data_IF_922250611951
#
_entry.id   IF_922250611951
#
_cell.length_a   1.000
_cell.length_b   1.000
_cell.length_c   1.000
_cell.angle_alpha   90.00
_cell.angle_beta   90.00
_cell.angle_gamma   90.00
#
_symmetry.space_group_name_H-M   'P 1'
#
loop_
_entity.id
_entity.type
_entity.pdbx_description
1 polymer ?
#
# COMPACT_ATOMS: atom_id res chain seq x y z
N UNK A 1 1.18 27.37 -1.51
CA UNK A 1 1.03 26.90 -2.98
C UNK A 1 0.60 27.70 -3.89
N UNK A 2 0.83 28.06 -5.02
CA UNK A 2 -0.02 28.76 -5.80
C UNK A 2 -0.89 27.86 -6.31
N UNK A 3 -2.02 28.72 -6.20
CA UNK A 3 -3.27 28.10 -7.34
C UNK A 3 -3.44 28.68 -8.63
N UNK A 4 -3.76 27.88 -9.32
CA UNK A 4 -3.49 28.22 -10.96
C UNK A 4 -4.77 29.78 -11.03
N UNK A 5 -4.08 30.59 -11.44
CA UNK A 5 -4.68 32.21 -11.07
C UNK A 5 -6.00 31.60 -12.30
N UNK A 6 -7.50 32.56 -12.13
CA UNK A 6 -8.03 32.68 -13.42
C UNK A 6 -8.23 32.54 -14.66
N UNK A 7 -7.26 33.47 -14.91
CA UNK A 7 -7.10 33.53 -16.25
C UNK A 7 -5.99 32.27 -17.11
N UNK A 8 -5.50 31.44 -16.06
CA UNK A 8 -4.73 30.45 -16.69
C UNK A 8 -5.95 29.04 -16.93
N UNK A 9 -6.92 29.29 -16.08
CA UNK A 9 -8.19 28.34 -16.44
C UNK A 9 -9.05 28.91 -17.86
N UNK A 10 -9.17 30.18 -17.72
CA UNK A 10 -9.52 31.31 -18.90
C UNK A 10 -9.24 30.40 -20.30
N UNK A 11 -7.71 30.91 -20.67
CA UNK A 11 -7.18 30.44 -21.39
C UNK A 11 -7.07 28.85 -22.01
N UNK A 12 -7.21 27.96 -20.93
CA UNK A 12 -7.14 26.40 -20.99
C UNK A 12 -8.85 26.24 -21.27
N UNK A 13 -9.82 26.82 -21.00
CA UNK A 13 -10.92 26.74 -21.88
C UNK A 13 -11.30 27.03 -23.53
N UNK A 14 -10.65 28.55 -23.56
CA UNK A 14 -10.86 28.79 -25.29
C UNK A 14 -9.60 27.55 -25.89
N UNK A 15 -8.13 27.64 -25.72
CA UNK A 15 -8.05 26.22 -26.10
C UNK A 15 -8.10 25.34 -26.52
N UNK A 16 -8.73 24.84 -25.61
CA UNK A 16 -9.67 23.13 -25.78
C UNK A 16 -10.85 23.21 -26.62
N UNK A 17 -11.50 24.15 -26.70
CA UNK A 17 -12.97 24.59 -27.18
C UNK A 17 -14.20 23.76 -26.59
N UNK A 18 -13.45 23.50 -25.48
CA UNK A 18 -14.82 23.08 -24.00
C UNK A 18 -15.55 24.72 -24.03
N UNK A 19 -16.87 24.20 -24.27
CA UNK A 19 -17.97 25.51 -24.02
C UNK A 19 -18.27 25.55 -22.57
N UNK A 20 -17.45 25.81 -21.62
CA UNK A 20 -18.10 26.38 -20.52
C UNK A 20 -19.37 26.85 -19.91
N UNK A 21 -20.36 25.90 -20.10
CA UNK A 21 -21.77 26.08 -19.18
C UNK A 21 -21.20 25.94 -17.70
N UNK A 22 -21.27 27.04 -16.83
CA UNK A 22 -21.31 26.91 -15.98
C UNK A 22 -22.94 26.43 -15.32
N UNK A 23 -23.31 25.48 -14.92
CA UNK A 23 -24.48 25.25 -14.94
C UNK A 23 -25.13 25.61 -13.83
N UNK A 24 -26.10 27.06 -13.20
CA UNK A 24 -26.10 27.30 -12.19
C UNK A 24 -27.37 26.35 -11.95
N UNK A 25 -26.72 25.69 -11.25
CA UNK A 25 -27.60 24.55 -10.48
C UNK A 25 -28.57 25.28 -9.49
N UNK A 26 -29.92 25.26 -9.09
CA UNK A 26 -30.42 25.60 -8.30
C UNK A 26 -30.27 24.74 -7.17
N UNK A 27 -29.36 24.59 -6.16
CA UNK A 27 -29.61 23.94 -4.92
C UNK A 27 -28.39 24.72 -4.26
N UNK A 28 -29.29 25.72 -3.32
CA UNK A 28 -28.53 26.51 -2.15
C UNK A 28 -28.04 25.17 -1.18
N UNK A 29 -26.92 24.36 -1.27
CA UNK A 29 -26.29 23.40 -0.48
C UNK A 29 -25.82 24.28 0.88
N UNK A 30 -26.55 24.75 1.92
CA UNK A 30 -25.66 24.99 3.14
C UNK A 30 -24.63 24.56 3.35
N UNK A 31 -24.10 25.29 3.19
CA UNK A 31 -21.94 24.42 3.74
C UNK A 31 -22.15 23.99 4.98
N UNK A 32 -23.42 23.87 6.00
CA UNK A 32 -23.04 23.26 7.55
C UNK A 32 -23.38 22.24 7.69
N UNK A 33 -23.53 21.06 6.69
CA UNK A 33 -24.07 19.54 7.26
C UNK A 33 -22.28 19.24 7.51
N UNK A 34 -21.92 18.84 8.88
CA UNK A 34 -21.10 17.95 8.81
C UNK A 34 -20.83 16.60 7.81
N UNK A 35 -19.83 16.61 6.97
CA UNK A 35 -19.25 15.42 6.47
C UNK A 35 -19.26 14.20 7.37
N UNK A 36 -19.99 13.75 7.81
CA UNK A 36 -19.84 12.26 8.54
C UNK A 36 -19.15 11.08 7.75
N UNK A 37 -17.44 11.24 8.00
CA UNK A 37 -17.09 10.23 7.64
C UNK A 37 -17.11 8.78 8.42
N UNK A 38 -18.24 9.09 9.45
CA UNK A 38 -18.24 8.09 10.63
C UNK A 38 -19.77 7.09 9.96
N UNK A 39 -19.91 7.14 9.25
CA UNK A 39 -20.71 5.57 8.37
C UNK A 39 -20.13 4.21 8.59
N UNK A 40 -19.65 3.55 9.32
CA UNK A 40 -19.75 2.22 9.32
C UNK A 40 -19.94 1.49 8.20
N UNK A 41 -19.98 1.02 6.81
CA UNK A 41 -20.75 0.42 6.26
C UNK A 41 -20.31 -1.65 6.61
N UNK A 42 -21.47 -1.69 7.55
CA UNK A 42 -21.28 -2.54 8.60
C UNK A 42 -21.99 -4.63 8.08
N UNK A 43 -21.11 -4.31 6.18
CA UNK A 43 -21.86 -4.89 5.69
C UNK A 43 -21.08 -5.49 3.89
N UNK A 44 -19.83 -4.67 3.97
CA UNK A 44 -18.95 -4.79 3.15
C UNK A 44 -17.85 -6.35 3.76
N UNK A 45 -18.08 -7.50 3.13
CA UNK A 45 -17.09 -8.42 3.12
C UNK A 45 -16.52 -8.26 2.99
N UNK A 46 -15.32 -8.17 4.17
CA UNK A 46 -13.72 -8.22 3.64
C UNK A 46 -12.87 -8.78 2.66
N UNK A 47 -12.46 -8.31 1.61
CA UNK A 47 -11.86 -8.43 0.37
C UNK A 47 -10.31 -9.64 0.97
N UNK A 48 -10.45 -9.62 1.51
CA UNK A 48 -9.10 -10.73 1.75
C UNK A 48 -9.72 -12.01 2.14
N UNK A 49 -10.92 -12.09 3.01
CA UNK A 49 -11.97 -13.36 3.27
C UNK A 49 -12.45 -13.77 1.88
N UNK A 50 -12.83 -12.83 0.92
CA UNK A 50 -13.60 -13.47 -0.33
C UNK A 50 -12.15 -13.90 -1.04
N UNK A 51 -11.29 -13.71 -1.41
CA UNK A 51 -10.30 -13.89 -1.64
C UNK A 51 -9.98 -15.45 -1.43
N UNK A 52 -9.91 -15.50 0.06
CA UNK A 52 -9.17 -16.60 1.01
C UNK A 52 -10.39 -17.79 0.36
N UNK A 53 -11.21 -17.41 0.86
CA UNK A 53 -12.81 -18.79 0.49
C UNK A 53 -12.61 -19.20 -1.46
N UNK A 54 -12.15 -18.05 -2.04
CA UNK A 54 -12.44 -18.56 -3.81
C UNK A 54 -10.77 -19.29 -3.72
N UNK A 55 -9.80 -19.38 -3.28
CA UNK A 55 -8.38 -20.16 -2.97
C UNK A 55 -9.55 -21.54 -2.48
N UNK A 56 -9.96 -21.49 -1.04
CA UNK A 56 -10.27 -22.85 -1.15
C UNK A 56 -11.07 -23.50 -1.57
N UNK A 57 -12.38 -22.92 -2.42
CA UNK A 57 -12.67 -23.79 -3.50
C UNK A 57 -12.31 -24.38 -4.90
N UNK A 58 -11.23 -23.18 -4.58
CA UNK A 58 -9.90 -23.45 -6.03
C UNK A 58 -8.12 -23.38 -5.82
N UNK A 59 -8.07 -24.48 -4.78
CA UNK A 59 -6.47 -24.69 -4.52
C UNK A 59 -5.43 -24.39 -4.84
N UNK A 60 -6.01 -24.45 -6.82
CA UNK A 60 -4.89 -24.46 -8.03
C UNK A 60 -4.57 -22.94 -8.36
N UNK A 61 -5.44 -21.86 -7.99
CA UNK A 61 -5.37 -20.93 -7.58
C UNK A 61 -3.87 -20.37 -6.66
N UNK A 62 -2.92 -20.79 -5.89
CA UNK A 62 -2.18 -20.89 -5.38
C UNK A 62 -0.79 -21.17 -6.44
N UNK A 63 -1.06 -21.61 -7.47
CA UNK A 63 0.40 -22.31 -8.13
C UNK A 63 0.17 -20.95 -8.74
N UNK A 64 1.82 -20.33 -8.45
CA UNK A 64 2.43 -19.22 -9.50
C UNK A 64 2.04 -17.87 -8.60
N UNK A 65 1.33 -17.70 -7.54
CA UNK A 65 0.55 -16.53 -6.89
C UNK A 65 0.91 -16.72 -5.11
N UNK A 66 1.32 -17.68 -4.47
CA UNK A 66 2.42 -18.02 -3.10
C UNK A 66 2.28 -16.79 -2.81
N UNK A 67 3.33 -16.07 -3.51
CA UNK A 67 3.31 -14.14 -2.60
C UNK A 67 2.17 -13.51 -2.23
N UNK A 68 1.44 -13.61 -3.63
CA UNK A 68 0.03 -12.95 -3.49
C UNK A 68 -0.68 -13.15 -2.34
N UNK A 69 -1.23 -14.53 -1.92
CA UNK A 69 -1.90 -15.56 -1.03
C UNK A 69 -1.08 -15.18 0.11
N UNK A 70 0.74 -15.18 0.26
CA UNK A 70 0.60 -14.81 1.88
C UNK A 70 0.32 -13.67 2.37
N UNK A 71 1.01 -12.49 1.51
CA UNK A 71 -0.10 -11.58 1.31
C UNK A 71 -1.05 -10.99 1.93
N UNK A 72 -2.16 -11.74 1.27
CA UNK A 72 -3.63 -12.19 1.80
C UNK A 72 -3.89 -12.27 2.80
N UNK A 73 -3.26 -13.87 3.16
CA UNK A 73 -3.16 -14.41 4.34
C UNK A 73 -2.95 -13.08 6.20
N UNK A 74 -1.81 -12.59 5.58
CA UNK A 74 -1.84 -11.55 6.40
C UNK A 74 -2.69 -10.10 6.65
N UNK A 75 -2.92 -9.98 5.57
CA UNK A 75 -3.74 -8.80 5.66
C UNK A 75 -5.41 -8.95 6.13
N UNK A 76 -5.31 -10.51 6.32
CA UNK A 76 -6.61 -11.20 7.02
C UNK A 76 -6.61 -10.88 8.32
N UNK A 77 -5.42 -11.91 8.63
CA UNK A 77 -4.92 -12.14 9.85
C UNK A 77 -5.13 -10.55 10.49
N UNK A 78 -4.41 -9.78 9.96
CA UNK A 78 -3.93 -8.44 10.88
C UNK A 78 -5.72 -7.58 10.90
N UNK A 79 -6.46 -7.52 10.15
CA UNK A 79 -8.13 -7.19 9.82
C UNK A 79 -9.11 -7.77 11.34
N UNK A 80 -8.91 -9.36 11.36
CA UNK A 80 -9.20 -10.07 12.25
C UNK A 80 -8.95 -9.96 13.64
N UNK A 81 -7.41 -9.83 13.88
CA UNK A 81 -6.52 -9.69 15.17
C UNK A 81 -6.44 -8.76 15.73
N UNK A 82 -5.71 -7.70 14.51
CA UNK A 82 -4.79 -6.38 14.94
C UNK A 82 -5.63 -5.51 14.32
N UNK A 83 -6.54 -5.25 14.54
CA UNK A 83 -7.52 -3.45 13.85
C UNK A 83 -6.90 -2.48 14.12
N UNK A 84 -5.62 -2.11 14.98
CA UNK A 84 -5.12 -0.82 15.48
C UNK A 84 -4.17 -1.16 14.31
N UNK A 85 -2.96 -2.21 13.83
CA UNK A 85 -2.12 -2.63 12.87
C UNK A 85 -2.69 -2.33 11.12
N UNK A 86 -3.81 -3.05 11.28
CA UNK A 86 -4.54 -3.15 9.87
C UNK A 86 -4.73 -1.83 9.36
N UNK A 87 -5.57 -0.59 9.60
CA UNK A 87 -5.84 0.66 9.75
C UNK A 87 -4.81 1.33 9.18
N UNK A 88 -3.57 0.52 9.39
CA UNK A 88 -2.06 1.98 9.14
C UNK A 88 -1.27 0.94 8.21
N UNK A 89 -2.11 -0.19 7.50
CA UNK A 89 -1.48 -1.12 6.61
C UNK A 89 -2.17 -0.39 5.24
N UNK A 90 -0.99 -0.33 3.90
CA UNK A 90 -1.40 -0.17 2.18
C UNK A 90 -0.79 -1.07 1.83
N UNK A 91 -1.06 -1.60 1.01
CA UNK A 91 -0.57 -2.67 -0.17
C UNK A 91 0.00 -1.59 -1.34
N UNK A 92 1.46 -1.90 -2.05
CA UNK A 92 2.00 -0.85 -3.31
C UNK A 92 1.14 -1.75 -4.16
N UNK A 93 0.38 -2.27 -5.08
CA UNK A 93 -0.18 -2.44 -6.74
C UNK A 93 1.25 -2.75 -7.17
N UNK A 94 2.59 -3.25 -6.96
CA UNK A 94 3.22 -2.97 -8.10
C UNK A 94 2.99 -4.15 -9.25
N UNK A 95 2.95 -5.09 -9.06
CA UNK A 95 2.96 -6.67 -9.40
C UNK A 95 1.32 -6.83 -10.05
N UNK A 96 1.62 -7.43 -10.96
CA UNK A 96 0.48 -7.82 -11.75
C UNK A 96 0.27 -7.82 -13.61
N UNK A 97 -0.23 -8.74 -14.00
CA UNK A 97 -0.52 -8.69 -15.21
C UNK A 97 -1.49 -7.11 -15.79
N UNK A 98 -0.81 -6.52 -16.58
CA UNK A 98 -1.94 -5.22 -16.53
C UNK A 98 -1.86 -5.06 -18.20
N UNK A 99 -2.59 -4.09 -18.81
CA UNK A 99 -2.20 -3.03 -20.26
C UNK A 99 -1.55 -2.79 -20.54
N UNK A 100 -0.58 -2.45 -21.43
CA UNK A 100 0.19 -1.59 -21.65
C UNK A 100 -0.17 -0.11 -21.17
N UNK A 101 -1.22 0.33 -21.70
CA UNK A 101 -1.64 1.68 -21.40
C UNK A 101 -1.80 2.09 -19.78
N UNK A 102 -2.86 1.00 -19.08
CA UNK A 102 -2.42 1.12 -17.54
C UNK A 102 -1.43 1.39 -16.85
N UNK A 103 -0.04 0.32 -17.09
CA UNK A 103 1.28 0.34 -16.88
C UNK A 103 2.13 1.52 -17.16
N UNK A 104 1.59 2.64 -18.15
CA UNK A 104 2.29 3.90 -18.97
C UNK A 104 1.55 4.94 -17.90
N UNK A 105 0.38 4.89 -17.76
CA UNK A 105 -0.57 5.60 -16.79
C UNK A 105 -0.08 5.73 -15.22
N UNK A 106 -0.28 4.50 -15.01
CA UNK A 106 0.35 4.19 -13.57
C UNK A 106 1.80 4.49 -13.55
N UNK A 107 2.71 4.90 -13.85
CA UNK A 107 4.25 5.41 -13.80
C UNK A 107 4.21 6.57 -13.87
N UNK A 108 3.39 7.30 -15.17
CA UNK A 108 3.34 8.43 -14.98
C UNK A 108 2.46 9.24 -13.67
N UNK A 109 1.49 8.37 -12.96
CA UNK A 109 1.22 8.96 -11.70
C UNK A 109 2.15 8.49 -10.64
N UNK A 110 3.19 8.09 -10.50
CA UNK A 110 4.32 8.09 -10.42
C UNK A 110 4.58 6.51 -9.33
N UNK A 111 3.82 5.88 -9.79
CA UNK A 111 4.40 4.04 -9.50
C UNK A 111 5.72 3.99 -9.87
N UNK A 112 6.33 3.41 -8.88
CA UNK A 112 7.88 3.47 -8.72
C UNK A 112 7.89 1.52 -8.58
N UNK A 113 8.82 1.20 -9.53
CA UNK A 113 8.97 -0.63 -10.08
C UNK A 113 10.00 -0.61 -8.58
N UNK A 114 9.46 -2.04 -8.16
CA UNK A 114 10.51 -2.31 -7.09
C UNK A 114 10.41 -1.76 -5.67
N UNK A 115 9.00 -0.92 -6.04
CA UNK A 115 8.71 -0.65 -4.68
C UNK A 115 8.38 -1.26 -3.91
N UNK A 116 8.77 -1.67 -2.21
CA UNK A 116 7.76 -2.84 -1.34
C UNK A 116 6.42 -2.98 -1.65
N UNK A 117 6.24 -4.41 -1.08
CA UNK A 117 5.21 -4.63 -1.59
C UNK A 117 4.07 -4.01 -0.31
N UNK A 118 4.39 -3.88 0.93
CA UNK A 118 3.65 -3.45 2.13
C UNK A 118 4.01 -2.52 2.93
N UNK A 119 3.20 -1.49 3.07
CA UNK A 119 3.70 -0.19 3.76
C UNK A 119 2.91 -0.41 5.34
N UNK A 120 3.39 -0.10 6.56
CA UNK A 120 2.69 0.27 7.48
C UNK A 120 3.55 1.46 8.24
N UNK A 121 2.34 2.37 8.36
CA UNK A 121 2.72 3.98 8.30
C UNK A 121 2.10 4.73 9.55
N UNK A 122 3.20 3.78 10.56
CA UNK A 122 3.08 4.10 12.12
C UNK A 122 4.74 3.92 12.69
N UNK A 123 5.34 5.13 13.02
CA UNK A 123 6.63 5.64 13.67
C UNK A 123 6.37 4.35 15.00
N UNK A 124 7.24 3.53 15.32
CA UNK A 124 7.69 2.70 16.12
C UNK A 124 9.48 2.54 16.44
N UNK A 125 9.18 2.45 17.87
CA UNK A 125 10.99 2.80 18.15
C UNK A 125 11.88 4.15 17.62
N UNK A 126 12.64 3.56 17.02
CA UNK A 126 13.66 4.90 16.21
C UNK A 126 13.23 5.38 15.06
N UNK A 127 12.48 4.08 14.22
CA UNK A 127 11.67 4.18 12.51
C UNK A 127 10.27 4.80 12.14
N UNK A 128 10.57 5.48 11.44
CA UNK A 128 9.43 6.19 10.93
C UNK A 128 8.24 5.67 10.15
N UNK A 129 8.60 4.25 10.39
CA UNK A 129 7.54 3.32 9.77
C UNK A 129 8.15 2.11 8.83
N UNK A 130 7.31 1.15 8.46
CA UNK A 130 7.98 -0.29 8.40
C UNK A 130 7.85 -0.02 6.66
N UNK A 131 8.38 -1.35 5.81
CA UNK A 131 8.10 -1.69 4.68
C UNK A 131 8.68 -3.37 4.41
N UNK A 132 7.92 -3.91 4.12
CA UNK A 132 7.35 -5.40 3.79
C UNK A 132 7.72 -5.57 2.47
N UNK A 133 8.66 -6.84 1.98
CA UNK A 133 8.88 -7.17 0.88
C UNK A 133 8.42 -8.82 1.04
N UNK A 134 7.57 -8.99 0.02
CA UNK A 134 6.94 -10.48 -0.10
C UNK A 134 7.71 -11.70 -0.73
N UNK A 135 8.45 -12.40 -0.45
CA UNK A 135 9.16 -13.44 -1.36
C UNK A 135 8.44 -15.21 -0.99
N UNK A 136 8.82 -15.69 -2.24
CA UNK A 136 8.19 -17.22 -1.42
C UNK A 136 9.20 -18.38 -2.19
N UNK A 137 9.56 -19.49 -1.74
CA UNK A 137 10.54 -20.49 -1.61
C UNK A 137 12.44 -19.74 -1.96
N UNK A 138 12.51 -20.28 -3.41
CA UNK A 138 13.68 -19.40 -3.81
C UNK A 138 14.10 -18.29 -4.51
N UNK A 139 13.12 -17.65 -4.63
CA UNK A 139 12.87 -15.96 -4.75
C UNK A 139 13.51 -15.23 -4.12
N UNK A 140 13.99 -14.37 -4.42
CA UNK A 140 14.89 -13.25 -3.74
C UNK A 140 14.63 -12.19 -4.28
N UNK A 141 14.47 -11.03 -3.27
CA UNK A 141 14.44 -9.45 -3.72
C UNK A 141 15.29 -8.97 -4.82
N UNK A 142 14.55 -8.26 -6.57
CA UNK A 142 15.43 -8.10 -7.63
C UNK A 142 16.36 -7.04 -7.31
N UNK A 143 17.46 -6.41 -7.96
CA UNK A 143 18.19 -5.71 -7.64
C UNK A 143 17.67 -4.34 -7.55
N UNK A 144 16.31 -3.66 -8.45
CA UNK A 144 15.81 -2.65 -7.83
C UNK A 144 14.87 -2.56 -6.47
N UNK A 145 14.32 -3.77 -6.21
CA UNK A 145 14.09 -4.19 -4.81
C UNK A 145 14.98 -3.74 -3.31
N UNK A 146 15.92 -4.52 -3.39
CA UNK A 146 17.02 -4.18 -2.96
C UNK A 146 17.51 -2.62 -2.46
N UNK A 147 17.52 -1.83 -4.08
CA UNK A 147 18.02 -0.44 -4.15
C UNK A 147 16.84 -0.12 -3.36
N UNK A 148 15.44 0.31 -3.63
CA UNK A 148 14.80 0.91 -2.47
C UNK A 148 14.65 -0.06 -1.10
N UNK A 149 14.57 -0.87 -0.99
CA UNK A 149 15.01 -1.39 0.63
C UNK A 149 16.21 -0.63 1.31
N UNK A 150 17.17 -0.75 0.98
CA UNK A 150 18.77 0.18 1.12
C UNK A 150 18.57 1.69 1.17
N UNK A 151 17.74 2.24 0.33
CA UNK A 151 17.00 3.62 0.43
C UNK A 151 16.35 3.95 1.37
N UNK A 152 15.03 3.11 1.22
CA UNK A 152 14.46 3.53 2.62
C UNK A 152 14.76 3.09 4.36
N UNK A 153 15.58 2.00 4.33
CA UNK A 153 16.37 1.68 5.78
C UNK A 153 17.48 2.75 6.15
N UNK A 154 18.47 3.59 5.02
CA UNK A 154 19.15 4.70 4.80
C UNK A 154 17.93 6.06 5.36
N UNK A 155 17.17 6.12 4.95
CA UNK A 155 15.80 6.83 5.02
C UNK A 155 15.14 7.05 6.63
N UNK A 156 15.54 5.76 7.20
CA UNK A 156 14.96 5.52 8.38
C UNK A 156 13.44 4.70 8.54
N UNK A 157 13.33 3.90 7.43
CA UNK A 157 12.43 3.00 7.79
C UNK A 157 12.95 1.69 8.00
N UNK A 158 12.13 1.18 8.75
CA UNK A 158 12.21 -0.65 9.19
C UNK A 158 12.22 -1.29 8.06
N UNK A 159 13.07 -1.70 7.28
CA UNK A 159 13.04 -2.83 5.87
C UNK A 159 13.12 -4.19 6.31
N UNK A 160 11.88 -5.10 5.68
CA UNK A 160 12.75 -6.52 5.75
C UNK A 160 11.64 -7.29 4.51
N UNK A 161 12.26 -8.03 4.66
CA UNK A 161 11.56 -9.60 3.26
C UNK A 161 11.30 -10.35 4.19
N UNK A 162 9.94 -11.02 3.74
CA UNK A 162 9.03 -12.11 4.47
C UNK A 162 9.13 -12.82 3.45
N UNK A 163 8.81 -14.69 3.71
CA UNK A 163 8.58 -15.23 2.93
C UNK A 163 7.17 -15.88 2.99
N UNK A 164 6.47 -15.85 3.81
CA UNK A 164 5.06 -16.39 4.24
C UNK A 164 4.25 -15.04 5.37
N UNK A 165 3.17 -15.60 5.47
CA UNK A 165 2.14 -14.77 6.30
C UNK A 165 2.47 -15.00 7.47
N UNK A 166 3.37 -15.84 8.19
CA UNK A 166 3.49 -15.69 9.69
C UNK A 166 5.00 -15.03 10.38
N UNK A 167 5.62 -14.97 9.18
CA UNK A 167 6.94 -14.16 9.33
C UNK A 167 6.67 -12.86 9.38
N UNK A 168 5.94 -12.54 7.96
CA UNK A 168 5.20 -11.19 8.20
C UNK A 168 4.62 -10.69 9.44
N UNK A 169 3.56 -11.41 9.77
CA UNK A 169 3.02 -11.05 11.05
C UNK A 169 3.80 -11.16 12.61
N UNK A 170 4.79 -11.64 12.43
CA UNK A 170 6.08 -11.56 13.29
C UNK A 170 6.72 -10.77 13.51
N UNK A 171 7.24 -10.05 12.58
CA UNK A 171 7.85 -9.06 12.28
C UNK A 171 6.88 -7.74 12.30
N UNK A 172 5.67 -7.53 11.87
CA UNK A 172 4.79 -6.60 12.25
C UNK A 172 4.35 -6.52 13.71
N UNK A 173 3.83 -7.17 14.21
CA UNK A 173 3.79 -7.36 15.59
C UNK A 173 5.04 -7.19 16.49
N UNK A 174 6.10 -7.79 16.35
CA UNK A 174 7.20 -6.96 17.22
C UNK A 174 7.55 -5.34 16.88
N UNK A 175 7.56 -5.41 15.58
CA UNK A 175 7.49 -3.99 15.30
C UNK A 175 6.37 -2.97 15.84
N UNK A 176 5.17 -3.42 16.53
CA UNK A 176 4.06 -2.14 16.89
C UNK A 176 4.57 -2.36 18.01
N UNK A 177 5.12 -3.38 18.70
CA UNK A 177 4.98 -3.09 20.33
C UNK A 177 7.00 -2.37 20.70
N UNK A 178 7.47 -2.26 19.72
CA UNK A 178 9.01 -1.40 20.12
C UNK A 178 8.73 0.29 20.78
N UNK A 179 8.94 0.24 22.07
CA UNK A 179 9.15 1.63 22.93
C UNK A 179 10.20 2.37 22.09
N UNK A 180 9.75 3.82 22.38
CA UNK A 180 10.78 4.88 22.08
C UNK A 180 11.93 5.14 21.94
N UNK A 181 12.83 5.29 20.87
CA UNK A 181 14.36 5.17 21.20
C UNK A 181 14.78 3.03 21.13
N UNK A 182 13.85 2.42 21.01
CA UNK A 182 14.35 0.97 20.89
C UNK A 182 14.69 0.72 19.40
N UNK A 183 15.52 0.07 18.81
CA UNK A 183 15.63 -0.34 17.53
C UNK A 183 15.81 -2.00 17.32
N UNK A 184 15.73 -2.36 16.23
CA UNK A 184 15.63 -4.22 15.94
C UNK A 184 17.45 -4.29 15.85
N UNK A 185 17.64 -5.76 16.01
CA UNK A 185 18.65 -6.21 15.61
C UNK A 185 18.61 -6.58 14.12
N UNK A 186 19.83 -7.04 13.40
CA UNK A 186 19.33 -7.48 12.23
C UNK A 186 18.39 -8.42 12.17
N UNK A 187 18.00 -8.19 10.62
CA UNK A 187 16.91 -9.40 10.47
C UNK A 187 17.59 -10.87 9.90
N UNK A 188 16.56 -12.35 10.17
CA UNK A 188 17.44 -12.92 9.87
C UNK A 188 17.08 -12.76 7.75
N UNK A 189 16.56 -12.41 7.32
CA UNK A 189 16.35 -12.09 5.74
C UNK A 189 17.86 -10.76 5.22
N UNK A 190 18.14 -10.15 6.14
CA UNK A 190 19.09 -8.56 5.46
C UNK A 190 20.00 -8.86 5.10
N UNK A 191 21.11 -10.29 5.13
CA UNK A 191 21.94 -10.63 3.97
C UNK A 191 21.18 -11.18 2.87
N UNK A 192 20.24 -10.87 2.36
CA UNK A 192 19.72 -11.18 0.85
C UNK A 192 19.60 -9.57 0.63
N UNK A 193 19.46 -8.59 1.33
CA UNK A 193 19.24 -7.46 -0.01
C UNK A 193 20.16 -6.07 0.81
N UNK A 194 21.02 -6.11 2.23
CA UNK A 194 21.76 -5.47 3.04
C UNK A 194 23.08 -5.02 2.01
N UNK A 195 23.41 -4.01 1.78
CA UNK A 195 25.11 -3.89 1.44
C UNK A 195 25.55 -3.55 2.23
#
# INVERSE_FOLDING_TARGET
MLRASEEWYSDYCERTKKKGQLTKGKRSVTNNAPVSWDKPNNKARSPHAVALEKLAKNPELLKGNHEHYAQVRFFYYCEVNAPDIYKCLHSTPNGGLRHKKTGEHLRAEGQRKGYPDVSLDTAKGDYHGMRLEFKHGANKPSEVQKQWLNTLSEGGFYCVVVYDEHEAIEAVTQYWCLESGASFTAHKNDHLWKE
#
